data_IF_575282135443
#
_entry.id   IF_575282135443
#
_cell.length_a   1.000
_cell.length_b   1.000
_cell.length_c   1.000
_cell.angle_alpha   90.00
_cell.angle_beta   90.00
_cell.angle_gamma   90.00
#
_symmetry.space_group_name_H-M   'P 1'
#
loop_
_entity.id
_entity.type
_entity.pdbx_description
1 polymer ?
#
# COMPACT_ATOMS: atom_id res chain seq x y z
N UNK A 1 -11.55 -5.84 20.89
CA UNK A 1 -10.03 -5.61 20.92
C UNK A 1 -9.79 -6.44 18.76
N UNK A 2 -9.24 -5.52 18.29
CA UNK A 2 -8.88 -6.19 16.84
C UNK A 2 -7.49 -7.12 16.89
N UNK A 3 -7.76 -8.29 17.01
CA UNK A 3 -6.32 -9.20 16.60
C UNK A 3 -5.66 -8.72 15.16
N UNK A 4 -4.41 -7.79 15.65
CA UNK A 4 -3.70 -7.71 15.00
C UNK A 4 -2.62 -8.64 14.76
N UNK A 5 -3.03 -9.31 13.34
CA UNK A 5 -1.77 -10.68 13.63
C UNK A 5 -0.60 -9.91 12.96
N UNK A 6 0.43 -9.56 13.81
CA UNK A 6 1.98 -8.91 13.60
C UNK A 6 2.56 -9.89 13.19
N UNK A 7 3.15 -10.37 11.71
CA UNK A 7 3.92 -11.30 11.68
C UNK A 7 5.41 -11.23 12.37
N UNK A 8 5.56 -9.93 12.55
CA UNK A 8 6.64 -9.86 13.12
C UNK A 8 7.09 -9.54 14.63
N UNK A 9 6.05 -10.30 15.26
CA UNK A 9 5.88 -10.18 16.90
C UNK A 9 7.24 -9.98 17.42
N UNK A 10 8.40 -10.98 17.25
CA UNK A 10 9.47 -10.56 17.29
C UNK A 10 10.20 -9.47 17.58
N UNK A 11 9.98 -8.68 16.94
CA UNK A 11 10.96 -7.35 16.73
C UNK A 11 10.26 -6.38 16.95
N UNK A 12 8.83 -6.17 17.64
CA UNK A 12 8.06 -5.37 18.20
C UNK A 12 8.38 -5.93 19.72
N UNK A 13 9.17 -7.18 20.12
CA UNK A 13 9.60 -7.39 21.50
C UNK A 13 11.01 -6.98 21.51
N UNK A 14 11.52 -7.10 20.67
CA UNK A 14 13.21 -6.59 20.98
C UNK A 14 13.11 -5.35 20.89
N UNK A 15 12.42 -4.46 20.00
CA UNK A 15 11.73 -2.91 19.63
C UNK A 15 11.77 -1.97 21.16
N UNK A 16 10.64 -3.11 21.87
CA UNK A 16 9.88 -2.82 23.50
C UNK A 16 11.28 -2.85 24.43
N UNK A 17 12.37 -3.88 24.15
CA UNK A 17 13.62 -4.43 25.21
C UNK A 17 14.38 -3.26 25.14
N UNK A 18 14.99 -3.20 23.80
CA UNK A 18 15.54 -1.29 23.60
C UNK A 18 15.11 -0.26 24.14
N UNK A 19 13.56 -0.14 24.29
CA UNK A 19 12.98 1.00 24.75
C UNK A 19 13.04 0.81 26.13
N UNK A 20 12.88 -0.03 26.66
CA UNK A 20 13.13 -0.42 28.46
C UNK A 20 14.42 0.19 28.95
N UNK A 21 15.46 -0.50 27.96
CA UNK A 21 16.86 -0.30 27.99
C UNK A 21 17.42 1.26 28.16
N UNK A 22 17.26 1.93 27.17
CA UNK A 22 16.68 3.41 26.96
C UNK A 22 16.42 4.34 28.07
N UNK A 23 15.29 4.46 28.37
CA UNK A 23 14.31 4.85 29.23
C UNK A 23 13.98 4.41 30.27
N UNK A 24 14.20 3.03 30.45
CA UNK A 24 14.32 2.84 32.36
C UNK A 24 13.04 2.37 32.75
N UNK A 25 11.59 2.72 31.61
CA UNK A 25 10.44 2.20 32.12
C UNK A 25 9.94 1.13 30.94
N UNK A 26 9.24 0.26 31.30
CA UNK A 26 8.09 -0.65 30.56
C UNK A 26 7.00 0.24 29.98
N UNK A 27 7.16 -0.26 28.55
CA UNK A 27 5.95 0.55 28.17
C UNK A 27 5.07 -0.54 27.69
N UNK A 28 4.03 -0.53 27.34
CA UNK A 28 2.84 -1.77 26.68
C UNK A 28 3.23 -1.36 25.23
N UNK A 29 3.33 -2.64 24.61
CA UNK A 29 3.19 -3.21 23.42
C UNK A 29 2.26 -2.20 22.95
N UNK A 30 1.02 -1.71 23.08
CA UNK A 30 -0.40 -1.18 22.47
C UNK A 30 0.60 0.39 22.24
N UNK A 31 1.30 0.85 23.58
CA UNK A 31 1.58 2.22 23.96
C UNK A 31 2.78 2.71 22.81
N UNK A 32 3.75 1.47 22.32
CA UNK A 32 4.51 1.68 21.30
C UNK A 32 3.93 1.80 19.86
N UNK A 33 2.75 1.00 19.72
CA UNK A 33 1.67 0.92 18.68
C UNK A 33 1.45 2.05 18.10
N UNK A 34 0.46 2.96 19.27
CA UNK A 34 0.11 4.10 19.26
C UNK A 34 0.79 5.50 18.81
N UNK A 35 2.31 5.11 19.72
CA UNK A 35 3.63 6.13 19.31
C UNK A 35 4.05 6.22 17.98
N UNK A 36 3.90 4.88 17.31
CA UNK A 36 4.23 4.70 16.35
C UNK A 36 3.44 5.42 15.16
N UNK A 37 2.04 5.53 15.36
CA UNK A 37 1.31 5.88 14.32
C UNK A 37 1.35 7.63 14.57
N UNK A 38 0.79 7.96 15.84
CA UNK A 38 1.17 9.65 16.34
C UNK A 38 2.46 10.23 15.30
N UNK A 39 3.97 8.91 14.97
CA UNK A 39 5.22 9.28 14.76
C UNK A 39 4.66 9.49 13.45
N UNK A 40 4.16 8.44 12.81
CA UNK A 40 3.84 8.61 11.22
C UNK A 40 2.94 9.64 10.79
N UNK A 41 2.28 9.68 11.62
CA UNK A 41 1.14 11.05 11.17
C UNK A 41 1.47 12.22 10.84
N UNK A 42 2.54 12.47 11.88
CA UNK A 42 3.64 13.23 11.93
C UNK A 42 4.80 13.98 10.95
N UNK A 43 5.13 12.29 10.22
CA UNK A 43 6.40 12.54 9.55
C UNK A 43 5.37 11.55 8.35
N UNK A 44 4.27 12.07 7.96
CA UNK A 44 3.87 11.50 6.92
C UNK A 44 4.23 11.15 5.76
N UNK A 45 5.23 12.44 5.13
CA UNK A 45 5.84 12.54 3.51
C UNK A 45 7.20 11.77 4.06
N UNK A 46 7.61 11.60 5.04
CA UNK A 46 9.02 10.44 5.08
C UNK A 46 8.08 9.07 5.23
N UNK A 47 7.70 9.12 5.76
CA UNK A 47 6.81 7.59 5.64
C UNK A 47 5.81 6.56 4.15
N UNK A 48 5.51 7.99 3.52
CA UNK A 48 5.14 7.57 2.28
C UNK A 48 5.80 7.60 1.38
N UNK A 49 7.88 8.15 1.41
CA UNK A 49 8.47 7.84 0.93
C UNK A 49 9.48 6.59 1.11
N UNK A 50 9.00 5.53 2.07
CA UNK A 50 9.62 4.51 2.72
C UNK A 50 8.67 2.98 2.45
N UNK A 51 8.61 3.07 0.77
CA UNK A 51 7.65 2.01 -0.33
C UNK A 51 6.94 1.66 0.35
N UNK A 52 5.85 1.79 1.69
CA UNK A 52 4.91 1.85 2.31
C UNK A 52 3.42 1.69 0.63
N UNK A 53 3.82 2.58 0.23
CA UNK A 53 2.65 2.61 -1.26
C UNK A 53 3.68 2.63 -2.59
N UNK A 54 3.40 1.77 -3.35
CA UNK A 54 3.47 2.43 -4.99
C UNK A 54 3.58 3.44 -5.14
N UNK A 55 4.70 3.94 -5.52
CA UNK A 55 4.96 5.49 -6.29
C UNK A 55 3.53 5.67 -6.90
N UNK A 56 3.23 6.83 -6.65
CA UNK A 56 1.96 7.14 -7.22
C UNK A 56 1.90 7.28 -8.76
N UNK A 57 0.96 7.28 -9.48
CA UNK A 57 1.07 7.44 -11.54
C UNK A 57 1.43 9.00 -11.43
N UNK A 58 3.32 8.71 -11.59
CA UNK A 58 3.70 10.00 -12.37
C UNK A 58 2.64 10.36 -13.79
N UNK A 59 2.71 11.83 -14.31
CA UNK A 59 2.36 12.70 -15.03
C UNK A 59 3.01 11.62 -16.34
N UNK A 60 4.11 10.96 -16.53
CA UNK A 60 4.65 10.56 -17.38
C UNK A 60 4.84 8.91 -17.65
N UNK A 61 3.47 8.27 -16.65
CA UNK A 61 3.22 7.32 -16.87
C UNK A 61 1.77 7.38 -17.15
N UNK A 62 1.11 8.19 -16.93
CA UNK A 62 -0.74 8.84 -17.33
C UNK A 62 -0.27 8.95 -18.89
N UNK A 63 0.63 9.61 -19.10
CA UNK A 63 0.57 10.20 -20.64
C UNK A 63 1.35 8.77 -21.63
N UNK A 64 2.08 7.96 -21.18
CA UNK A 64 2.50 6.93 -21.65
C UNK A 64 1.71 5.45 -21.72
N UNK A 65 0.43 5.37 -21.01
CA UNK A 65 -0.91 4.67 -21.12
C UNK A 65 -1.33 5.28 -21.72
N UNK A 66 -2.15 6.69 -21.97
CA UNK A 66 -2.93 7.08 -23.03
C UNK A 66 -2.26 7.17 -24.12
N UNK A 67 -0.90 7.07 -24.20
CA UNK A 67 -0.12 7.46 -25.57
C UNK A 67 -0.14 5.82 -26.37
N UNK A 68 -0.46 4.60 -25.37
CA UNK A 68 -0.46 3.51 -25.75
C UNK A 68 -2.28 2.95 -25.48
N UNK A 69 -2.90 3.77 -25.82
CA UNK A 69 -4.18 3.27 -25.78
C UNK A 69 -4.56 3.43 -26.87
N UNK A 70 -5.04 1.98 -27.43
CA UNK A 70 -5.03 0.75 -28.97
C UNK A 70 -6.30 1.56 -29.21
N UNK A 71 -6.40 2.56 -29.76
CA UNK A 71 -7.74 2.66 -30.39
C UNK A 71 -8.29 1.86 -31.36
N UNK A 72 -9.17 1.23 -31.00
CA UNK A 72 -9.69 -0.41 -31.17
C UNK A 72 -11.04 0.35 -31.80
N UNK A 73 -11.24 0.51 -32.98
CA UNK A 73 -12.72 0.58 -33.56
C UNK A 73 -13.64 -0.61 -33.21
N UNK A 74 -14.59 -0.54 -32.88
CA UNK A 74 -15.98 -1.48 -33.05
C UNK A 74 -15.97 -1.25 -34.22
N UNK A 75 -15.35 -2.29 -34.88
CA UNK A 75 -16.33 -2.88 -36.20
C UNK A 75 -17.69 -3.41 -36.67
N UNK A 76 -17.90 -4.18 -35.32
CA UNK A 76 -19.30 -4.88 -35.39
C UNK A 76 -19.75 -4.22 -34.23
N UNK A 77 -20.46 -2.74 -34.35
CA UNK A 77 -21.41 -2.54 -33.10
C UNK A 77 -23.14 -3.68 -33.00
N UNK A 78 -23.28 -3.83 -34.22
CA UNK A 78 -24.80 -5.17 -33.98
C UNK A 78 -24.40 -6.28 -33.35
N UNK A 79 -23.04 -6.92 -33.26
CA UNK A 79 -23.21 -8.16 -32.91
C UNK A 79 -21.76 -8.12 -31.75
N UNK A 80 -22.21 -8.95 -31.09
CA UNK A 80 -21.25 -9.22 -30.00
C UNK A 80 -20.02 -10.31 -30.60
N UNK A 81 -18.71 -9.96 -30.03
CA UNK A 81 -17.52 -10.92 -30.25
C UNK A 81 -17.78 -11.76 -30.38
N UNK A 82 -18.40 -13.07 -29.87
CA UNK A 82 -18.87 -14.30 -29.64
C UNK A 82 -19.12 -14.84 -30.83
N UNK A 83 -20.42 -13.81 -31.13
CA UNK A 83 -21.29 -14.09 -32.66
C UNK A 83 -20.51 -14.08 -33.45
N UNK A 84 -19.46 -12.86 -33.75
CA UNK A 84 -18.60 -12.72 -34.79
C UNK A 84 -17.24 -13.94 -34.79
N UNK A 85 -17.06 -14.41 -33.17
CA UNK A 85 -15.67 -14.91 -33.91
C UNK A 85 -16.50 -17.21 -33.71
N UNK A 86 -17.64 -17.20 -33.08
CA UNK A 86 -18.00 -18.18 -33.18
C UNK A 86 -19.08 -18.40 -33.93
N UNK A 87 -19.48 -18.09 -34.92
CA UNK A 87 -20.96 -18.15 -35.71
C UNK A 87 -21.87 -18.86 -35.14
N UNK A 88 -22.07 -18.30 -34.17
CA UNK A 88 -23.55 -18.22 -33.60
C UNK A 88 -24.92 -17.84 -33.53
#
# INVERSE_FOLDING_TARGET
>A
MANVKLKNKKLLEQLQAKLVLIKGRKISQQEILDKCIEFSDSHLDDFINEKIMPSELTEEKIKSILSNAIDCPVYYQEKTDDEVIYDL
#
